data_IF_951132039181
#
_entry.id   IF_951132039181
#
_cell.length_a   1.000
_cell.length_b   1.000
_cell.length_c   1.000
_cell.angle_alpha   90.00
_cell.angle_beta   90.00
_cell.angle_gamma   90.00
#
_symmetry.space_group_name_H-M   'P 1'
#
loop_
_entity.id
_entity.type
_entity.pdbx_description
1 polymer ?
#
# COMPACT_ATOMS: atom_id res chain seq x y z
N UNK A 1 0.71 11.34 16.06
CA UNK A 1 0.55 10.04 15.98
C UNK A 1 0.18 10.28 14.07
N UNK A 2 1.36 9.52 13.75
CA UNK A 2 1.47 8.81 12.22
C UNK A 2 0.69 7.90 11.70
N UNK A 3 -0.25 8.65 10.51
CA UNK A 3 -1.28 7.75 10.26
C UNK A 3 -1.17 6.32 9.68
N UNK A 4 -1.83 4.83 9.86
CA UNK A 4 -1.28 4.04 8.97
C UNK A 4 -1.17 4.16 7.52
N UNK A 5 -2.50 4.78 6.85
CA UNK A 5 -2.24 5.09 5.69
C UNK A 5 -2.81 6.05 5.48
N UNK A 6 -2.43 6.61 4.04
CA UNK A 6 -3.55 7.95 3.85
C UNK A 6 -4.33 8.22 2.73
N UNK A 7 -5.18 6.98 3.37
CA UNK A 7 -6.89 6.68 2.49
C UNK A 7 -7.45 7.36 2.17
N UNK A 8 -7.50 8.41 3.05
CA UNK A 8 -8.47 9.40 3.08
C UNK A 8 -8.00 10.46 1.70
N UNK A 9 -6.36 10.30 1.18
CA UNK A 9 -5.97 11.41 0.20
C UNK A 9 -6.13 10.49 -0.49
N UNK A 10 -6.93 9.44 -0.72
CA UNK A 10 -7.14 8.63 -1.92
C UNK A 10 -8.54 8.68 -2.84
N UNK A 11 -8.95 9.28 -1.67
CA UNK A 11 -10.68 9.85 -2.08
C UNK A 11 -11.26 10.92 -3.03
N UNK A 12 -12.27 10.66 -3.77
CA UNK A 12 -12.53 11.33 -4.47
C UNK A 12 -14.53 11.91 -4.36
N UNK A 13 -13.88 12.97 -4.35
CA UNK A 13 -15.64 13.46 -3.81
C UNK A 13 -16.16 12.52 -2.57
N UNK A 14 -15.41 12.03 -1.93
CA UNK A 14 -15.86 11.33 -0.49
C UNK A 14 -15.85 9.57 -0.67
N UNK A 15 -15.36 9.33 -1.98
CA UNK A 15 -15.74 7.89 -2.21
C UNK A 15 -14.38 7.29 -2.58
N UNK A 16 -14.60 6.01 -2.50
CA UNK A 16 -13.35 4.77 -2.87
C UNK A 16 -13.21 4.87 -4.63
N UNK A 17 -12.42 5.04 -4.99
CA UNK A 17 -11.89 4.96 -6.35
C UNK A 17 -10.72 4.37 -6.64
N UNK A 18 -11.01 3.22 -7.57
CA UNK A 18 -10.01 2.02 -7.98
C UNK A 18 -10.50 1.47 -9.13
N UNK A 19 -9.39 0.48 -9.34
CA UNK A 19 -10.10 -0.69 -10.25
C UNK A 19 -11.08 -1.82 -10.02
N UNK A 20 -11.88 -2.13 -11.17
CA UNK A 20 -12.90 -3.32 -10.72
C UNK A 20 -11.59 -4.59 -10.47
N UNK A 21 -12.10 -5.57 -9.55
CA UNK A 21 -11.54 -6.87 -9.37
C UNK A 21 -11.86 -7.33 -10.81
N UNK A 22 -12.58 -7.92 -11.48
CA UNK A 22 -12.48 -7.91 -13.09
C UNK A 22 -12.01 -7.34 -13.46
N UNK A 23 -11.19 -5.98 -13.49
CA UNK A 23 -10.43 -5.27 -14.74
C UNK A 23 -9.03 -6.32 -14.58
N UNK A 24 -8.47 -7.52 -13.52
CA UNK A 24 -7.60 -7.91 -13.54
C UNK A 24 -7.19 -8.99 -14.71
N UNK A 25 -6.20 -8.95 -15.29
CA UNK A 25 -4.61 -8.36 -14.92
C UNK A 25 -5.61 -6.80 -15.73
N UNK A 26 -4.76 -5.92 -15.20
CA UNK A 26 -4.33 -5.09 -16.00
C UNK A 26 -3.58 -4.60 -17.01
N UNK A 27 -4.15 -4.03 -17.94
CA UNK A 27 -3.49 -4.02 -19.86
C UNK A 27 -2.80 -2.46 -19.43
N UNK A 28 -1.23 -3.23 -19.53
CA UNK A 28 -0.06 -1.74 -19.31
C UNK A 28 0.28 -1.82 -20.37
N UNK A 29 0.64 -0.82 -21.49
CA UNK A 29 1.40 -0.62 -22.61
C UNK A 29 2.18 0.83 -22.44
N UNK A 30 3.37 0.50 -22.88
CA UNK A 30 5.06 0.98 -22.65
C UNK A 30 5.60 1.85 -23.95
N UNK A 31 5.05 2.88 -24.19
CA UNK A 31 5.62 3.45 -25.03
C UNK A 31 6.93 3.28 -25.45
N UNK A 32 6.85 3.07 -26.90
CA UNK A 32 8.64 3.13 -27.31
C UNK A 32 9.14 4.39 -26.73
N UNK A 33 10.70 4.55 -26.05
CA UNK A 33 11.74 5.74 -25.90
C UNK A 33 12.39 6.24 -27.54
N UNK A 34 12.08 7.09 -27.29
CA UNK A 34 12.34 7.64 -28.86
C UNK A 34 13.20 9.21 -28.47
N UNK A 35 13.54 9.44 -26.77
CA UNK A 35 14.67 10.71 -26.94
C UNK A 35 15.88 10.67 -26.86
N UNK A 36 16.39 10.97 -27.47
CA UNK A 36 18.17 11.03 -27.73
C UNK A 36 18.87 9.56 -27.31
N UNK A 37 18.13 8.70 -28.32
CA UNK A 37 18.55 7.20 -27.95
C UNK A 37 19.96 7.02 -28.17
N UNK A 38 20.71 6.78 -27.03
CA UNK A 38 21.66 5.86 -27.24
C UNK A 38 21.78 4.47 -27.35
N UNK A 39 22.20 3.64 -28.56
CA UNK A 39 21.71 2.13 -28.30
C UNK A 39 21.54 1.38 -27.17
N UNK A 40 20.53 1.35 -26.73
CA UNK A 40 20.17 0.31 -25.51
C UNK A 40 19.30 1.23 -24.19
N UNK A 41 19.26 2.49 -24.57
CA UNK A 41 18.29 3.03 -23.76
C UNK A 41 17.07 3.09 -23.53
N UNK A 42 16.59 3.00 -24.40
CA UNK A 42 15.12 2.10 -24.51
C UNK A 42 14.73 1.21 -23.87
N UNK A 43 15.88 -0.25 -23.83
CA UNK A 43 15.78 -1.11 -22.47
C UNK A 43 15.38 -1.06 -21.55
N UNK A 44 16.71 0.09 -21.16
CA UNK A 44 17.04 0.13 -20.01
C UNK A 44 15.97 1.15 -18.83
N UNK A 45 14.94 2.17 -19.86
CA UNK A 45 13.81 2.61 -19.46
C UNK A 45 12.79 1.57 -19.30
N UNK A 46 12.57 1.01 -20.11
CA UNK A 46 11.49 -0.13 -20.24
C UNK A 46 11.77 -0.94 -18.99
N UNK A 47 13.09 -1.39 -18.56
CA UNK A 47 12.81 -2.07 -17.49
C UNK A 47 12.60 -1.62 -16.31
N UNK A 48 12.93 -0.05 -15.91
CA UNK A 48 12.34 0.64 -14.72
C UNK A 48 10.98 0.42 -15.15
N UNK A 49 10.56 0.53 -15.82
CA UNK A 49 9.03 0.47 -15.83
C UNK A 49 7.92 -0.77 -15.17
N UNK A 50 8.99 -2.38 -16.02
CA UNK A 50 8.48 -3.30 -15.31
C UNK A 50 8.89 -3.66 -13.99
N UNK A 51 9.73 -3.04 -13.66
CA UNK A 51 10.45 -3.16 -12.07
C UNK A 51 9.66 -2.41 -11.05
N UNK A 52 8.86 -1.43 -11.63
CA UNK A 52 7.81 -0.37 -11.12
C UNK A 52 6.30 -0.97 -11.04
N UNK A 53 6.59 -1.93 -12.56
CA UNK A 53 5.11 -2.89 -12.54
C UNK A 53 4.56 -3.82 -11.21
N UNK A 54 6.15 -4.42 -11.37
CA UNK A 54 6.41 -5.61 -10.52
C UNK A 54 5.98 -4.97 -8.98
N UNK A 55 7.02 -3.94 -8.25
CA UNK A 55 6.92 -3.36 -7.16
C UNK A 55 5.55 -3.40 -6.59
N UNK A 56 4.51 -2.62 -7.39
CA UNK A 56 3.02 -2.25 -6.98
C UNK A 56 2.49 -4.13 -6.90
N UNK A 57 2.54 -4.41 -7.90
CA UNK A 57 2.18 -5.78 -7.99
C UNK A 57 2.23 -6.67 -6.53
N UNK A 58 3.66 -6.65 -6.54
CA UNK A 58 4.10 -7.42 -4.87
C UNK A 58 3.55 -6.58 -3.72
N UNK A 59 3.30 -5.53 -3.54
CA UNK A 59 3.07 -4.95 -2.77
C UNK A 59 1.31 -5.13 -2.71
N UNK A 60 0.73 -5.06 -3.55
CA UNK A 60 -0.72 -5.32 -3.73
C UNK A 60 -1.23 -6.41 -2.81
N UNK A 61 -0.13 -7.43 -2.30
CA UNK A 61 -0.69 -8.72 -1.71
C UNK A 61 -1.62 -9.72 -2.84
N UNK A 62 -1.23 -9.59 -4.09
CA UNK A 62 -2.28 -10.38 -5.22
C UNK A 62 -4.08 -9.63 -5.24
N UNK A 63 -3.88 -8.46 -5.04
CA UNK A 63 -4.91 -8.12 -5.40
C UNK A 63 -5.37 -7.27 -7.04
N UNK A 64 -3.73 -7.34 -7.40
CA UNK A 64 -3.44 -6.72 -8.30
C UNK A 64 -2.49 -6.79 -9.32
N UNK A 65 -2.55 -7.42 -10.83
CA UNK A 65 -1.60 -7.76 -11.83
C UNK A 65 -1.81 -7.43 -13.07
N UNK A 66 -0.68 -7.21 -13.71
CA UNK A 66 -0.69 -6.67 -15.13
C UNK A 66 -0.65 -7.82 -16.15
N UNK A 67 -1.10 -7.23 -17.31
CA UNK A 67 -0.43 -7.74 -18.27
C UNK A 67 0.23 -5.99 -19.55
N UNK A 68 1.31 -7.30 -19.78
CA UNK A 68 1.94 -5.85 -20.80
C UNK A 68 1.41 -6.42 -22.36
N UNK A 69 0.86 -5.33 -22.72
CA UNK A 69 0.29 -5.13 -24.32
C UNK A 69 1.54 -4.21 -25.28
N UNK A 70 1.35 -4.61 -26.38
CA UNK A 70 2.11 -4.31 -27.58
C UNK A 70 1.54 -3.17 -27.94
N UNK A 71 0.28 -3.26 -28.21
CA UNK A 71 -0.48 -2.60 -29.40
C UNK A 71 -1.06 -1.30 -28.13
N UNK A 72 -1.78 0.10 -27.89
CA UNK A 72 -2.07 0.69 -27.53
C UNK A 72 -3.56 0.56 -27.49
N UNK A 73 -4.00 0.56 -28.47
CA UNK A 73 -5.50 0.15 -28.47
C UNK A 73 -5.95 -0.53 -27.60
N UNK A 74 -5.14 -1.91 -27.01
CA UNK A 74 -5.93 -3.11 -26.57
C UNK A 74 -5.56 -2.74 -24.39
N UNK A 75 -4.72 -1.12 -24.38
CA UNK A 75 -4.37 -1.33 -23.54
C UNK A 75 -5.55 -0.60 -22.32
N UNK A 76 -5.22 -0.47 -21.15
CA UNK A 76 -6.30 0.18 -20.17
C UNK A 76 -4.82 1.24 -18.96
N UNK A 77 -3.72 1.12 -19.44
CA UNK A 77 -3.19 2.20 -18.90
C UNK A 77 -2.00 2.21 -19.78
N UNK A 78 -1.54 3.43 -20.64
CA UNK A 78 -0.92 4.01 -21.76
C UNK A 78 0.62 4.94 -20.72
N UNK A 79 1.71 4.44 -20.54
CA UNK A 79 2.92 4.91 -20.34
C UNK A 79 3.22 6.01 -21.46
N UNK A 80 3.78 6.98 -21.66
CA UNK A 80 4.34 8.05 -22.88
C UNK A 80 5.36 8.47 -22.07
N UNK A 81 6.79 8.93 -22.69
CA UNK A 81 7.80 9.40 -22.29
C UNK A 81 7.85 10.98 -22.65
N UNK A 82 7.99 12.15 -21.87
CA UNK A 82 8.14 13.47 -22.11
C UNK A 82 8.86 14.49 -22.08
N UNK A 83 8.97 15.34 -22.20
CA UNK A 83 10.17 15.95 -21.83
C UNK A 83 9.39 16.58 -20.31
N UNK A 84 10.52 16.67 -19.38
CA UNK A 84 10.00 17.57 -18.19
C UNK A 84 9.64 18.89 -17.70
N UNK A 85 8.41 18.94 -17.54
CA UNK A 85 7.52 20.07 -17.40
C UNK A 85 8.30 20.63 -15.84
N UNK A 86 8.94 22.07 -16.01
CA UNK A 86 9.54 22.63 -14.62
C UNK A 86 8.80 22.10 -13.82
N UNK A 87 7.41 22.11 -13.41
CA UNK A 87 6.05 22.11 -12.16
C UNK A 87 6.72 20.56 -12.12
N UNK A 88 6.75 19.29 -13.24
CA UNK A 88 5.98 18.57 -12.30
C UNK A 88 7.17 16.97 -13.04
N UNK A 89 7.31 16.44 -12.57
CA UNK A 89 8.42 15.32 -13.25
C UNK A 89 7.80 14.19 -13.77
N UNK A 90 6.38 13.94 -13.57
CA UNK A 90 5.67 13.20 -14.27
C UNK A 90 4.06 13.58 -14.00
N UNK A 91 3.19 13.09 -14.77
CA UNK A 91 1.77 13.11 -14.71
C UNK A 91 1.11 12.17 -14.89
N UNK A 92 -0.09 12.01 -14.24
CA UNK A 92 -1.20 10.56 -14.23
C UNK A 92 -2.35 11.26 -14.52
N UNK A 93 -3.16 10.62 -15.33
CA UNK A 93 -4.96 11.33 -15.33
C UNK A 93 -5.62 9.72 -15.71
N UNK A 94 -6.54 9.78 -14.99
CA UNK A 94 -7.18 8.42 -15.06
C UNK A 94 -8.78 8.54 -14.86
N UNK A 95 -9.73 8.35 -15.90
CA UNK A 95 -10.88 8.51 -16.27
C UNK A 95 -11.70 6.92 -15.66
N UNK A 96 -12.67 7.51 -14.75
CA UNK A 96 -13.55 6.87 -13.90
C UNK A 96 -14.90 6.95 -14.56
N UNK A 97 -15.84 5.56 -14.27
CA UNK A 97 -16.97 5.50 -14.56
C UNK A 97 -18.29 5.98 -13.56
N UNK A 98 -19.66 6.24 -13.67
CA UNK A 98 -20.42 6.14 -12.88
C UNK A 98 -20.50 5.48 -11.56
N UNK A 99 -19.60 4.50 -11.81
CA UNK A 99 -19.80 3.33 -10.51
C UNK A 99 -18.19 3.79 -9.73
N UNK A 100 -17.65 4.46 -10.11
CA UNK A 100 -16.59 5.19 -9.56
C UNK A 100 -15.21 4.20 -9.62
N UNK A 101 -15.65 3.43 -10.62
CA UNK A 101 -14.38 2.29 -11.29
C UNK A 101 -13.29 3.22 -12.44
N UNK A 102 -12.65 3.05 -12.15
CA UNK A 102 -11.21 3.35 -13.23
C UNK A 102 -11.42 2.43 -14.16
N UNK A 103 -11.30 3.25 -15.50
CA UNK A 103 -11.26 2.15 -16.50
C UNK A 103 -9.94 2.57 -17.78
N UNK A 104 -9.67 3.64 -17.42
CA UNK A 104 -8.27 4.10 -17.97
C UNK A 104 -8.05 4.96 -17.74
N UNK A 105 -6.00 4.65 -17.81
CA UNK A 105 -5.07 5.57 -17.36
C UNK A 105 -4.24 6.09 -17.91
N UNK A 106 -3.99 7.44 -18.26
CA UNK A 106 -2.51 7.83 -18.93
C UNK A 106 -1.19 8.30 -18.27
N UNK A 107 -0.06 7.65 -18.00
CA UNK A 107 1.20 7.88 -17.57
C UNK A 107 2.64 8.98 -18.21
N UNK A 108 2.31 9.76 -17.54
CA UNK A 108 3.53 10.50 -18.41
C UNK A 108 4.95 10.68 -17.50
N UNK A 109 6.21 10.34 -18.12
CA UNK A 109 7.00 10.58 -17.61
C UNK A 109 8.09 11.31 -18.13
N UNK A 110 8.43 12.56 -17.81
CA UNK A 110 9.64 13.65 -17.64
C UNK A 110 11.02 12.44 -17.88
N UNK A 111 12.17 13.06 -18.78
CA UNK A 111 13.10 12.71 -18.78
C UNK A 111 14.03 13.71 -18.84
N UNK A 112 13.84 14.74 -19.13
CA UNK A 112 14.85 16.15 -19.59
C UNK A 112 14.13 17.37 -19.82
N UNK A 113 14.47 18.28 -19.29
CA UNK A 113 14.08 19.24 -19.25
C UNK A 113 14.30 19.79 -20.88
N UNK A 114 14.89 19.48 -21.37
CA UNK A 114 15.24 19.84 -22.44
C UNK A 114 15.94 21.10 -23.15
N UNK A 115 15.59 22.36 -22.27
CA UNK A 115 16.13 23.19 -22.65
C UNK A 115 17.27 24.36 -22.04
N UNK A 116 17.98 24.08 -20.64
CA UNK A 116 18.59 23.90 -20.06
C UNK A 116 19.65 23.06 -19.99
N UNK A 117 19.62 21.91 -19.91
CA UNK A 117 20.15 20.83 -19.49
C UNK A 117 19.70 19.84 -20.40
N UNK A 118 20.84 19.46 -21.60
CA UNK A 118 20.62 18.45 -22.47
C UNK A 118 20.76 16.99 -21.88
N UNK A 119 21.36 16.70 -20.04
CA UNK A 119 21.61 15.69 -19.65
C UNK A 119 20.29 15.27 -19.33
N UNK A 120 19.98 14.11 -18.91
CA UNK A 120 18.90 13.46 -18.75
C UNK A 120 18.94 13.35 -17.22
N UNK A 121 17.55 13.06 -16.44
CA UNK A 121 17.39 13.06 -14.65
C UNK A 121 18.31 11.77 -14.79
N UNK A 122 19.22 11.78 -13.23
CA UNK A 122 19.66 10.35 -12.46
C UNK A 122 18.70 9.44 -12.49
N UNK A 123 19.11 8.24 -12.97
CA UNK A 123 17.98 6.92 -13.02
C UNK A 123 16.88 6.62 -12.21
N UNK A 124 17.74 7.47 -10.59
CA UNK A 124 16.47 7.25 -9.66
C UNK A 124 15.41 7.66 -9.73
N UNK A 125 15.69 9.20 -9.84
CA UNK A 125 14.66 10.20 -10.18
C UNK A 125 13.74 9.70 -11.03
N UNK A 126 13.78 8.98 -12.55
CA UNK A 126 13.43 8.89 -13.38
C UNK A 126 12.49 7.36 -12.71
N UNK A 127 13.11 6.64 -11.91
CA UNK A 127 12.89 5.17 -11.52
C UNK A 127 11.54 5.78 -10.44
N UNK A 128 11.77 6.62 -8.97
CA UNK A 128 11.13 7.59 -8.84
C UNK A 128 9.73 8.16 -9.01
N UNK A 129 9.89 8.37 -10.40
CA UNK A 129 8.77 9.22 -11.17
C UNK A 129 8.12 7.87 -11.40
N UNK A 130 8.79 7.10 -11.74
CA UNK A 130 7.83 6.01 -13.04
C UNK A 130 6.93 5.55 -11.36
N UNK A 131 7.21 5.07 -10.40
CA UNK A 131 6.93 4.71 -9.47
C UNK A 131 5.72 5.51 -8.81
N UNK A 132 5.95 6.77 -8.66
CA UNK A 132 4.71 7.35 -8.41
C UNK A 132 3.33 7.27 -9.09
N UNK A 133 4.07 7.71 -10.22
CA UNK A 133 3.02 8.06 -11.24
C UNK A 133 2.00 7.04 -11.91
N UNK A 134 2.75 5.55 -11.63
CA UNK A 134 2.16 3.86 -11.40
C UNK A 134 1.37 4.06 -10.17
N UNK A 135 1.66 4.35 -8.89
CA UNK A 135 0.96 4.33 -7.83
C UNK A 135 -0.16 5.28 -7.88
N UNK A 136 -0.42 6.29 -8.44
CA UNK A 136 -1.67 7.57 -9.35
C UNK A 136 -2.80 5.96 -10.15
N UNK A 137 -2.57 5.77 -11.29
CA UNK A 137 -3.27 5.13 -12.13
C UNK A 137 -3.85 3.47 -11.19
N UNK A 138 -3.28 3.32 -9.84
CA UNK A 138 -4.06 2.26 -9.04
C UNK A 138 -5.04 3.05 -8.26
N UNK A 139 -5.00 4.34 -8.27
CA UNK A 139 -6.09 5.25 -7.62
C UNK A 139 -5.52 5.71 -5.97
N UNK A 140 -4.11 5.49 -5.96
CA UNK A 140 -3.30 6.42 -5.05
C UNK A 140 -3.57 7.81 -4.96
N UNK A 141 -3.68 8.53 -4.08
CA UNK A 141 -3.45 9.77 -3.84
C UNK A 141 -2.24 9.95 -2.86
N UNK A 142 -2.38 11.28 -3.16
CA UNK A 142 -0.84 12.00 -2.22
C UNK A 142 -0.74 11.35 -1.16
N UNK A 143 0.30 11.27 -0.41
CA UNK A 143 0.66 11.05 0.81
C UNK A 143 1.10 12.15 1.80
N UNK A 144 1.39 12.10 3.12
CA UNK A 144 2.11 13.20 4.02
C UNK A 144 3.08 12.81 4.04
N UNK A 145 3.75 11.90 4.26
CA UNK A 145 4.90 12.05 5.17
C UNK A 145 6.20 11.40 3.79
N UNK A 146 7.24 11.86 4.36
CA UNK A 146 8.48 12.63 2.92
C UNK A 146 9.03 11.11 2.72
N UNK A 147 8.91 10.13 3.78
CA UNK A 147 9.40 8.85 3.14
C UNK A 147 8.67 8.05 1.99
N UNK A 148 7.11 8.20 1.88
CA UNK A 148 6.48 6.96 1.32
C UNK A 148 6.55 7.92 -0.28
N UNK A 149 6.54 6.63 -1.24
CA UNK A 149 6.72 7.09 -2.80
C UNK A 149 5.62 7.92 -3.30
N UNK A 150 4.36 8.45 -2.45
CA UNK A 150 3.11 8.85 -2.85
C UNK A 150 3.66 10.19 -2.04
N UNK A 151 4.61 10.78 -1.69
CA UNK A 151 4.58 12.12 -1.08
C UNK A 151 4.91 13.37 -2.35
N UNK A 152 4.22 14.23 -1.86
CA UNK A 152 4.78 15.34 -3.40
C UNK A 152 5.11 16.62 -1.93
N UNK A 153 6.05 17.39 -2.11
CA UNK A 153 6.54 17.84 -3.17
C UNK A 153 7.76 16.42 -3.10
N UNK A 154 8.24 16.22 -4.56
CA UNK A 154 9.50 15.29 -5.06
C UNK A 154 10.62 15.18 -3.52
N UNK A 155 10.73 14.08 -3.82
CA UNK A 155 11.86 13.73 -2.27
C UNK A 155 13.29 13.21 -3.35
N UNK A 156 14.35 13.64 -3.22
CA UNK A 156 15.43 12.51 -3.64
C UNK A 156 15.56 11.47 -3.14
N UNK A 157 16.14 10.12 -3.38
CA UNK A 157 16.89 9.45 -3.14
C UNK A 157 15.41 8.26 -2.51
N UNK A 158 14.05 8.63 -2.38
CA UNK A 158 13.23 7.93 -2.41
C UNK A 158 12.46 6.93 -3.51
N UNK A 159 12.93 5.60 -3.66
CA UNK A 159 13.05 4.66 -4.74
C UNK A 159 12.23 3.21 -3.89
N UNK A 160 11.59 3.67 -3.02
CA UNK A 160 11.15 2.19 -2.33
C UNK A 160 9.62 2.74 -1.87
N UNK A 161 9.08 1.87 -1.75
CA UNK A 161 7.53 1.93 -1.16
C UNK A 161 7.64 1.65 0.83
N UNK A 162 7.24 2.28 1.03
CA UNK A 162 7.06 2.39 2.39
C UNK A 162 5.68 1.65 2.79
N UNK A 163 5.91 0.91 4.33
CA UNK A 163 4.65 -0.02 5.05
C UNK A 163 3.49 1.23 4.28
N UNK A 164 3.63 2.09 5.14
CA UNK A 164 2.51 3.35 4.76
C UNK A 164 1.47 3.05 3.18
N UNK A 165 2.51 3.07 2.16
CA UNK A 165 2.54 3.08 0.77
C UNK A 165 1.55 1.97 0.34
N UNK A 166 2.15 0.38 0.81
CA UNK A 166 1.85 -0.64 0.70
C UNK A 166 0.52 -1.09 1.70
N UNK A 167 0.47 -0.63 2.54
CA UNK A 167 -1.28 -0.67 3.57
C UNK A 167 -1.94 0.07 2.88
N UNK A 168 -1.83 1.33 2.39
CA UNK A 168 -2.75 2.36 1.79
C UNK A 168 -3.59 1.85 0.42
N UNK A 169 -2.46 0.53 -0.27
CA UNK A 169 -2.79 0.15 -1.41
C UNK A 169 -3.65 -0.95 -1.24
N UNK A 170 -3.41 -1.76 -0.10
CA UNK A 170 -4.24 -3.02 0.68
C UNK A 170 -5.56 -2.59 1.10
N UNK A 171 -5.51 -1.97 1.32
CA UNK A 171 -6.74 -0.94 1.96
C UNK A 171 -7.68 -0.54 0.92
N UNK A 172 -7.45 0.14 0.29
CA UNK A 172 -7.62 0.41 -0.62
C UNK A 172 -8.56 -0.01 -1.76
N UNK A 173 -7.70 -1.65 -1.84
CA UNK A 173 -8.70 -2.58 -2.78
C UNK A 173 -9.26 -3.69 -1.70
N UNK A 174 -9.31 -3.59 -0.55
CA UNK A 174 -10.36 -4.22 0.07
C UNK A 174 -11.98 -3.45 0.15
N UNK A 175 -12.13 -2.06 -0.14
CA UNK A 175 -12.91 -1.29 -0.14
C UNK A 175 -13.75 -1.31 -1.18
N UNK A 176 -15.22 -1.76 -1.84
CA UNK A 176 -15.90 -1.39 -3.05
C UNK A 176 -15.39 0.08 -3.78
N UNK A 177 -15.25 -0.17 -4.89
CA UNK A 177 -15.31 1.05 -5.76
C UNK A 177 -16.64 1.85 -5.52
N UNK A 178 -16.68 3.11 -5.04
CA UNK A 178 -18.28 3.93 -4.91
C UNK A 178 -18.40 4.05 -3.49
N UNK A 179 -17.91 3.04 -2.58
CA UNK A 179 -18.49 3.32 -1.43
C UNK A 179 -17.93 4.58 -0.78
N UNK A 180 -18.53 5.32 0.15
CA UNK A 180 -18.53 6.66 0.87
C UNK A 180 -18.00 5.97 2.61
N UNK A 181 -17.13 6.67 3.20
CA UNK A 181 -16.35 6.51 4.50
C UNK A 181 -17.68 6.03 5.39
N UNK A 182 -18.69 7.34 5.51
CA UNK A 182 -20.10 6.61 5.73
C UNK A 182 -20.55 5.29 6.13
N UNK A 183 -20.66 4.92 4.85
CA UNK A 183 -20.68 3.04 4.84
C UNK A 183 -19.86 2.31 4.65
N UNK A 184 -18.68 2.49 4.88
CA UNK A 184 -17.61 1.60 5.10
C UNK A 184 -17.75 1.51 6.80
N UNK A 185 -17.42 2.76 7.47
CA UNK A 185 -17.85 3.18 9.13
C UNK A 185 -18.75 2.29 9.57
N UNK A 186 -20.25 2.24 8.80
CA UNK A 186 -21.58 1.26 9.51
C UNK A 186 -21.20 0.32 9.24
N UNK A 187 -20.56 -0.17 8.15
CA UNK A 187 -20.24 -1.49 7.66
C UNK A 187 -19.02 -2.39 8.79
N UNK A 188 -18.88 -1.43 9.18
CA UNK A 188 -17.38 -1.99 10.07
C UNK A 188 -17.93 -1.94 11.89
N UNK A 189 -19.58 -1.01 11.94
CA UNK A 189 -19.76 -0.63 13.04
C UNK A 189 -18.78 0.31 14.11
N UNK A 190 -17.92 1.27 13.40
CA UNK A 190 -17.54 2.54 13.60
C UNK A 190 -18.38 3.83 13.31
N UNK A 191 -17.56 4.89 14.35
CA UNK A 191 -18.39 6.18 14.21
C UNK A 191 -17.39 7.09 13.84
N UNK A 192 -16.78 7.03 12.71
CA UNK A 192 -15.95 7.94 12.22
C UNK A 192 -16.05 8.71 11.06
N UNK A 193 -15.35 10.15 10.59
CA UNK A 193 -15.54 10.65 9.32
C UNK A 193 -14.03 10.34 8.70
N UNK A 194 -13.36 9.71 9.31
CA UNK A 194 -12.07 9.29 8.73
C UNK A 194 -12.05 7.88 8.30
N UNK A 195 -11.40 7.61 7.11
CA UNK A 195 -11.17 6.28 6.68
C UNK A 195 -10.03 5.45 7.07
N UNK A 196 -8.82 6.32 7.52
CA UNK A 196 -7.91 6.09 7.93
C UNK A 196 -8.15 5.79 9.52
N UNK A 197 -9.15 6.37 10.43
CA UNK A 197 -9.22 5.86 11.41
C UNK A 197 -9.93 4.76 11.12
N UNK A 198 -10.69 4.08 10.51
CA UNK A 198 -11.49 3.18 10.52
C UNK A 198 -10.50 1.84 10.44
N UNK A 199 -9.44 1.99 9.14
CA UNK A 199 -8.24 0.99 9.11
C UNK A 199 -7.58 0.62 10.05
N UNK A 200 -6.74 1.97 10.84
CA UNK A 200 -6.31 1.83 12.39
C UNK A 200 -6.83 0.87 13.22
N UNK A 201 -8.42 1.26 13.09
CA UNK A 201 -9.16 -0.14 13.97
C UNK A 201 -9.18 -0.78 13.52
N UNK A 202 -9.78 -1.30 12.88
CA UNK A 202 -9.24 -2.75 11.70
C UNK A 202 -8.21 -3.44 12.06
N UNK A 203 -6.99 -2.74 11.67
CA UNK A 203 -5.94 -3.48 11.83
C UNK A 203 -5.94 -3.88 13.44
N UNK A 204 -5.77 -2.87 14.70
CA UNK A 204 -5.63 -3.23 15.90
C UNK A 204 -6.80 -4.63 16.58
N UNK A 205 -7.85 -4.46 16.00
CA UNK A 205 -8.79 -5.43 16.27
C UNK A 205 -8.65 -7.21 15.80
N UNK A 206 -7.81 -7.04 14.34
CA UNK A 206 -7.13 -7.80 13.70
C UNK A 206 -5.78 -8.39 13.98
N UNK A 207 -5.01 -7.61 14.87
CA UNK A 207 -3.91 -7.71 15.35
C UNK A 207 -3.83 -8.77 16.41
N UNK A 208 -3.58 -10.04 16.70
CA UNK A 208 -3.90 -10.33 17.96
C UNK A 208 -2.97 -10.10 18.99
N UNK A 209 -3.22 -10.14 20.35
CA UNK A 209 -3.22 -9.19 21.26
C UNK A 209 -1.69 -10.33 21.41
N UNK A 210 -0.55 -9.34 22.68
CA UNK A 210 0.96 -9.94 22.25
C UNK A 210 0.36 -11.42 23.52
N UNK A 211 -0.77 -11.14 24.42
CA UNK A 211 -0.88 -12.61 25.25
C UNK A 211 -1.40 -13.49 24.10
N UNK A 212 -2.08 -13.29 22.91
CA UNK A 212 -2.81 -14.54 21.99
C UNK A 212 -1.25 -14.94 20.94
N UNK A 213 -0.47 -13.94 20.38
CA UNK A 213 0.42 -14.26 20.21
C UNK A 213 1.30 -15.34 20.94
N UNK A 214 1.83 -15.35 22.23
CA UNK A 214 2.14 -15.99 22.87
C UNK A 214 1.77 -17.70 23.21
N UNK A 215 0.19 -17.30 23.30
CA UNK A 215 -0.68 -18.21 23.50
C UNK A 215 -0.45 -19.29 22.26
N UNK A 216 -0.16 -18.68 21.04
CA UNK A 216 -0.21 -19.32 19.70
C UNK A 216 1.26 -20.40 19.40
N UNK A 217 1.79 -19.43 19.93
CA UNK A 217 3.51 -20.16 20.13
C UNK A 217 3.81 -21.05 21.15
N UNK A 218 3.07 -21.93 22.17
CA UNK A 218 3.24 -22.74 23.15
C UNK A 218 3.04 -23.73 22.63
N UNK A 219 3.95 -25.15 22.84
CA UNK A 219 3.56 -26.31 23.12
C UNK A 219 2.23 -27.12 23.38
N UNK A 220 1.67 -28.15 22.59
CA UNK A 220 0.32 -28.61 22.96
C UNK A 220 0.15 -28.68 24.76
N UNK A 221 1.61 -29.27 25.12
CA UNK A 221 1.20 -29.26 26.54
C UNK A 221 0.81 -28.14 27.54
N UNK A 222 1.68 -27.14 26.65
CA UNK A 222 1.51 -25.92 27.81
C UNK A 222 0.36 -25.09 26.85
N UNK A 223 -0.54 -25.17 25.85
CA UNK A 223 -1.62 -24.76 25.63
C UNK A 223 -2.84 -25.59 27.04
N UNK A 224 -2.34 -26.98 26.62
CA UNK A 224 -3.85 -27.63 27.83
C UNK A 224 -3.69 -26.75 29.38
N UNK A 225 -1.68 -26.80 29.61
CA UNK A 225 -2.07 -26.47 31.13
C UNK A 225 -2.70 -24.82 31.20
N UNK A 226 -2.58 -24.18 30.29
CA UNK A 226 -3.70 -23.10 29.98
C UNK A 226 -5.04 -23.14 30.36
N UNK A 227 -5.38 -23.95 29.48
CA UNK A 227 -6.95 -24.17 29.72
C UNK A 227 -7.09 -24.49 30.84
N UNK A 228 -6.67 -25.29 31.99
CA UNK A 228 -7.47 -26.08 32.91
C UNK A 228 -7.10 -24.71 33.98
N UNK A 229 -5.88 -23.89 33.32
CA UNK A 229 -6.00 -22.20 34.93
C UNK A 229 -6.77 -21.23 33.80
N UNK A 230 -7.19 -21.24 32.78
CA UNK A 230 -8.37 -20.64 32.81
C UNK A 230 -9.80 -20.56 33.13
N UNK A 231 -10.10 -21.72 33.30
CA UNK A 231 -11.27 -21.97 34.36
C UNK A 231 -11.27 -21.67 35.94
N UNK A 232 -10.14 -21.37 36.18
CA UNK A 232 -10.09 -21.03 37.95
C UNK A 232 -10.26 -19.59 37.62
N UNK A 233 -11.04 -18.78 38.47
CA UNK A 233 -11.93 -17.44 38.75
C UNK A 233 -10.65 -16.74 39.50
N UNK A 234 -10.07 -17.34 40.19
CA UNK A 234 -8.77 -16.27 40.66
C UNK A 234 -7.32 -16.39 39.98
N UNK A 235 -7.07 -14.98 40.24
CA UNK A 235 -6.01 -14.66 39.45
C UNK A 235 -4.66 -15.06 40.57
N UNK A 236 -5.25 -14.73 41.89
CA UNK A 236 -3.73 -15.30 42.90
C UNK A 236 -3.51 -16.89 42.38
N UNK A 237 -4.35 -17.84 42.07
CA UNK A 237 -3.95 -19.09 41.63
C UNK A 237 -2.97 -19.04 40.59
N UNK A 238 -3.35 -18.31 40.06
CA UNK A 238 -2.87 -18.36 38.15
C UNK A 238 -1.00 -18.07 38.38
N UNK A 239 -0.42 -16.84 39.41
CA UNK A 239 0.95 -16.87 40.06
C UNK A 239 1.56 -18.23 40.77
N UNK A 240 0.70 -18.81 41.42
CA UNK A 240 1.23 -19.91 42.16
C UNK A 240 1.33 -21.34 41.22
N UNK A 241 0.33 -20.92 39.97
CA UNK A 241 0.69 -22.08 39.10
C UNK A 241 1.12 -21.79 38.31
N UNK A 242 1.42 -20.84 37.89
CA UNK A 242 2.86 -20.47 36.96
C UNK A 242 4.01 -20.48 37.69
N UNK A 243 4.45 -20.55 38.95
CA UNK A 243 5.59 -20.65 39.31
C UNK A 243 5.93 -22.01 39.27
N UNK A 244 5.17 -23.26 39.05
CA UNK A 244 5.16 -24.26 38.99
C UNK A 244 5.69 -25.09 37.21
N UNK A 245 5.27 -24.29 36.48
CA UNK A 245 5.48 -24.43 35.60
C UNK A 245 6.98 -23.66 34.64
N UNK A 246 7.97 -24.72 33.84
CA UNK A 246 8.77 -24.53 33.49
C UNK A 246 9.11 -23.08 32.23
N UNK A 247 8.47 -21.87 32.06
CA UNK A 247 7.76 -20.78 31.31
C UNK A 247 9.21 -19.96 30.89
N UNK A 248 9.37 -19.37 30.15
CA UNK A 248 10.44 -18.45 29.67
C UNK A 248 10.18 -17.52 30.97
N UNK A 249 10.53 -16.43 31.10
CA UNK A 249 10.89 -15.23 32.21
C UNK A 249 9.68 -14.19 31.47
N UNK A 250 9.59 -14.14 30.04
CA UNK A 250 9.27 -13.13 29.07
C UNK A 250 7.36 -13.49 29.39
N UNK A 251 7.17 -14.88 29.44
CA UNK A 251 5.68 -15.27 29.81
C UNK A 251 5.24 -15.25 30.82
N UNK A 252 6.18 -15.22 31.69
CA UNK A 252 5.51 -15.30 33.43
C UNK A 252 5.27 -13.62 33.84
N UNK A 253 5.98 -12.57 33.34
CA UNK A 253 5.91 -11.82 33.11
C UNK A 253 4.78 -10.70 32.35
N UNK A 254 4.53 -11.33 31.23
CA UNK A 254 2.86 -11.12 30.31
C UNK A 254 2.06 -11.37 31.68
N UNK A 255 1.82 -12.51 32.37
CA UNK A 255 0.25 -12.94 32.99
C UNK A 255 0.86 -12.32 34.21
N UNK A 256 1.88 -11.92 34.78
CA UNK A 256 2.12 -10.92 35.96
C UNK A 256 1.68 -9.88 35.57
N UNK A 257 1.56 -9.24 34.57
CA UNK A 257 1.02 -7.53 34.08
C UNK A 257 -0.36 -7.51 33.88
N UNK A 258 -0.78 -8.59 33.52
CA UNK A 258 -2.11 -8.53 33.02
C UNK A 258 -3.17 -8.94 34.86
N UNK A 259 -2.89 -9.72 35.79
CA UNK A 259 -3.35 -9.79 36.81
C UNK A 259 -3.17 -8.56 37.76
N UNK A 260 -2.24 -7.21 36.96
CA UNK A 260 -2.17 -6.18 38.06
C UNK A 260 -3.41 -4.88 37.41
N UNK A 261 -3.78 -5.29 36.32
CA UNK A 261 -4.94 -3.87 35.47
C UNK A 261 -6.20 -5.04 35.78
#
# INVERSE_FOLDING_TARGET
MQKTTYLQHCLRNGKIIRWSDNSMPLKFYIAPFRFYSKQGEDYKYREMVMRAIDTWQKASGGKISFKIETSLSNSQINLDWKRVDRQALGHCYFNVDNNSRVYSAEVQIGISDGIIHKDYMPEEEVYHTILHEIGHTLGLGHSQCGDDIMYTPHKYGVVNLTTQDKLTLQWLYKFQSGMTVSEIASKYGFHTSSIDDVVTNLIKKNTPSEFERVKSSLTIQQRDLLKEQENIADLKKYNLALQNITISENIRNLFINQAKR
#
